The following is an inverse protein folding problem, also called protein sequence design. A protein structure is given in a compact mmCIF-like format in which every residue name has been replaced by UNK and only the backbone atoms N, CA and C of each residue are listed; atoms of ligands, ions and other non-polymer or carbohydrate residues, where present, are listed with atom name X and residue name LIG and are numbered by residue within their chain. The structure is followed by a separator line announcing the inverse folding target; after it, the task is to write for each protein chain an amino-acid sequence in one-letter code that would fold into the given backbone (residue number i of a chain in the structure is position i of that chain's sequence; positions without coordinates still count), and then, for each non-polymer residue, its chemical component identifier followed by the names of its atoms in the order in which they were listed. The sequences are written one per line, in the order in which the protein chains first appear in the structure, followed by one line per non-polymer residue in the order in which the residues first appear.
data_IF_940910061157
#
_entry.id   IF_940910061157
#
_cell.length_a   1.000
_cell.length_b   1.000
_cell.length_c   1.000
_cell.angle_alpha   90.00
_cell.angle_beta   90.00
_cell.angle_gamma   90.00
#
_symmetry.space_group_name_H-M   'P 1'
#
loop_
_entity.id
_entity.type
_entity.pdbx_description
1 polymer ?
#
# COMPACT_ATOMS: atom_id res chain seq x y z
N UNK A 1 -5.77 -17.11 -4.40
CA UNK A 1 -6.75 -16.30 -3.19
C UNK A 1 -4.96 -15.40 -2.43
N UNK A 2 -5.17 -14.86 -2.23
CA UNK A 2 -3.47 -13.88 -1.99
C UNK A 2 -3.41 -14.37 -0.70
N UNK A 3 -1.96 -14.39 -0.03
CA UNK A 3 -1.19 -14.97 1.36
C UNK A 3 -0.42 -13.83 1.49
N UNK A 4 -0.23 -13.92 2.53
CA UNK A 4 1.51 -13.25 2.71
C UNK A 4 2.18 -13.18 2.23
N UNK A 5 2.41 -14.43 1.70
CA UNK A 5 4.11 -14.45 0.63
C UNK A 5 3.71 -13.68 -0.71
N UNK A 6 1.97 -13.62 -1.50
CA UNK A 6 2.01 -12.92 -2.90
C UNK A 6 1.94 -11.31 -2.51
N UNK A 7 1.08 -11.18 -1.39
CA UNK A 7 0.88 -9.49 -0.82
C UNK A 7 2.64 -9.27 -0.41
N UNK A 8 2.69 -9.99 0.09
CA UNK A 8 4.96 -8.85 0.11
C UNK A 8 5.34 -9.02 -0.70
N UNK A 9 5.46 -9.93 -1.90
CA UNK A 9 6.22 -9.94 -3.16
C UNK A 9 5.12 -8.48 -3.58
N UNK A 10 3.80 -8.70 -4.12
CA UNK A 10 3.38 -7.62 -4.54
C UNK A 10 3.42 -6.25 -4.23
N UNK A 11 3.55 -5.85 -2.67
CA UNK A 11 4.12 -4.66 -2.58
C UNK A 11 5.36 -4.43 -2.45
N UNK A 12 6.23 -5.13 -2.52
CA UNK A 12 7.33 -4.99 -2.51
C UNK A 12 8.07 -4.51 -4.25
N UNK A 13 7.08 -5.38 -4.96
CA UNK A 13 7.19 -4.76 -6.23
C UNK A 13 7.06 -3.85 -7.02
N UNK A 14 5.36 -3.07 -6.33
CA UNK A 14 4.68 -2.13 -6.60
C UNK A 14 5.86 -0.51 -5.82
N UNK A 15 6.72 -0.92 -5.15
CA UNK A 15 7.59 0.18 -4.51
C UNK A 15 9.02 0.21 -5.13
N UNK A 16 8.81 -0.29 -6.54
CA UNK A 16 10.32 -1.05 -7.24
C UNK A 16 11.78 -1.64 -6.21
N UNK A 17 11.23 -2.29 -5.23
CA UNK A 17 12.21 -2.59 -4.48
C UNK A 17 12.58 -4.07 -4.79
N UNK A 18 14.02 -4.51 -4.31
CA UNK A 18 14.69 -5.60 -4.43
C UNK A 18 13.93 -6.35 -3.04
N UNK A 19 14.43 -8.06 -2.74
CA UNK A 19 14.05 -8.52 -1.83
C UNK A 19 15.05 -7.99 -0.80
N UNK A 20 16.40 -7.76 -1.41
CA UNK A 20 17.66 -7.13 -0.13
C UNK A 20 17.48 -5.87 0.34
N UNK A 21 17.29 -4.97 -0.76
CA UNK A 21 16.46 -3.88 -0.61
C UNK A 21 14.95 -3.74 0.66
N UNK A 22 14.38 -4.30 0.48
CA UNK A 22 13.55 -4.32 1.57
C UNK A 22 13.99 -4.82 3.08
N UNK A 23 14.71 -6.03 3.04
CA UNK A 23 15.27 -6.16 4.14
C UNK A 23 15.94 -5.33 4.66
N UNK A 24 17.05 -4.48 4.09
CA UNK A 24 17.67 -3.26 4.54
C UNK A 24 16.93 -2.29 4.98
N UNK A 25 15.85 -2.18 4.64
CA UNK A 25 14.91 -0.98 5.09
C UNK A 25 14.28 -1.26 6.17
N UNK A 26 13.97 -2.88 6.60
CA UNK A 26 13.29 -3.37 7.50
C UNK A 26 14.39 -3.69 8.38
N UNK A 27 15.34 -3.54 8.21
CA UNK A 27 16.68 -4.12 9.43
C UNK A 27 16.48 -5.87 9.84
N UNK A 28 16.25 -6.13 8.55
CA UNK A 28 15.98 -7.72 8.67
C UNK A 28 17.56 -8.56 7.87
N UNK A 29 17.44 -9.41 8.09
CA UNK A 29 18.63 -10.32 7.70
C UNK A 29 18.62 -10.46 5.98
N UNK A 30 19.18 -10.62 5.18
CA UNK A 30 18.98 -10.52 3.75
C UNK A 30 18.37 -11.83 3.50
N UNK A 31 18.58 -12.99 3.71
CA UNK A 31 17.67 -14.26 3.34
C UNK A 31 15.91 -14.32 3.72
N UNK A 32 15.54 -12.80 4.47
CA UNK A 32 14.28 -13.20 5.42
C UNK A 32 12.98 -12.93 4.63
N UNK A 33 13.46 -11.93 3.68
CA UNK A 33 12.25 -11.55 2.68
C UNK A 33 12.14 -12.86 1.60
N UNK A 34 13.35 -13.12 0.93
CA UNK A 34 12.72 -14.44 -0.05
C UNK A 34 12.38 -15.60 0.72
N UNK A 35 12.75 -16.23 2.38
CA UNK A 35 12.24 -16.83 2.76
C UNK A 35 10.57 -16.12 2.90
N UNK A 36 10.39 -15.52 3.21
CA UNK A 36 8.78 -14.54 3.38
C UNK A 36 8.01 -15.21 2.23
N UNK A 37 8.87 -14.77 0.98
CA UNK A 37 7.94 -14.66 -0.20
C UNK A 37 7.67 -15.96 -1.02
N UNK A 38 8.88 -16.84 -0.31
CA UNK A 38 8.64 -18.28 -0.96
C UNK A 38 8.03 -19.13 0.15
N UNK A 39 7.45 -18.76 0.90
CA UNK A 39 6.46 -19.34 2.24
C UNK A 39 7.31 -20.63 3.19
N UNK A 40 8.74 -20.39 2.80
CA UNK A 40 9.69 -21.43 3.42
C UNK A 40 9.40 -20.99 4.97
N UNK A 41 9.09 -19.44 5.39
CA UNK A 41 9.13 -19.06 6.57
C UNK A 41 7.73 -18.24 7.19
N UNK A 42 7.26 -17.80 7.74
CA UNK A 42 6.09 -16.82 8.07
C UNK A 42 7.09 -16.03 9.48
N UNK A 43 6.91 -14.50 9.33
CA UNK A 43 7.61 -13.84 10.36
C UNK A 43 6.67 -14.10 11.70
N UNK A 44 7.53 -13.46 12.57
CA UNK A 44 6.64 -13.04 14.17
C UNK A 44 6.00 -12.11 14.17
N UNK A 45 5.12 -11.72 15.01
CA UNK A 45 4.00 -10.80 15.06
C UNK A 45 4.77 -9.42 14.67
N UNK A 46 5.61 -9.27 15.74
CA UNK A 46 6.58 -7.84 15.51
C UNK A 46 7.09 -7.85 14.11
N UNK A 47 7.61 -8.80 13.38
CA UNK A 47 8.31 -8.48 11.88
C UNK A 47 7.14 -8.28 10.73
N UNK A 48 5.48 -9.11 11.41
CA UNK A 48 4.80 -9.06 10.84
C UNK A 48 4.03 -7.39 10.20
N UNK A 49 4.23 -6.51 11.94
CA UNK A 49 3.94 -5.51 12.12
C UNK A 49 4.72 -4.33 11.50
N UNK A 50 5.82 -4.33 11.35
CA UNK A 50 6.88 -4.24 11.10
C UNK A 50 6.78 -3.40 9.29
N UNK A 51 6.50 -4.65 8.83
CA UNK A 51 6.21 -5.25 7.50
C UNK A 51 4.65 -3.91 6.84
N UNK A 52 4.12 -4.12 7.63
CA UNK A 52 3.04 -3.57 7.41
C UNK A 52 2.71 -2.20 7.78
N UNK A 53 3.13 -1.91 8.74
CA UNK A 53 4.08 -0.27 8.75
C UNK A 53 4.82 0.06 7.86
N UNK A 54 5.24 -0.58 7.16
CA UNK A 54 6.70 -0.23 6.22
C UNK A 54 5.50 0.49 4.64
N UNK A 55 4.37 -0.48 4.57
CA UNK A 55 3.97 -0.50 3.34
C UNK A 55 2.32 0.22 3.73
N UNK A 56 2.09 0.66 4.95
CA UNK A 56 1.33 1.58 5.48
C UNK A 56 -0.20 0.75 4.67
N UNK A 57 -0.46 -0.65 4.92
CA UNK A 57 -1.08 -1.19 5.17
C UNK A 57 -1.76 -1.99 6.57
N UNK A 58 -2.76 -2.93 6.10
CA UNK A 58 -3.60 -2.83 7.63
C UNK A 58 -3.07 -4.49 7.29
N UNK A 59 -3.02 -5.01 8.60
CA UNK A 59 -2.45 -6.43 9.09
C UNK A 59 -2.94 -7.51 7.86
N UNK A 60 -4.67 -7.43 8.43
CA UNK A 60 -5.36 -8.38 7.63
C UNK A 60 -5.36 -8.25 5.89
N UNK A 61 -4.97 -7.30 5.35
CA UNK A 61 -4.78 -7.07 4.05
C UNK A 61 -3.59 -7.87 4.26
N UNK A 62 -2.55 -7.44 4.76
CA UNK A 62 -0.89 -8.34 4.21
C UNK A 62 -1.16 -9.75 4.38
N UNK A 63 -1.96 -10.31 5.53
CA UNK A 63 -2.52 -11.62 5.83
C UNK A 63 -2.98 -11.89 4.41
N UNK A 64 -3.36 -11.46 3.43
CA UNK A 64 -4.60 -11.75 2.65
C UNK A 64 -5.85 -12.21 3.01
N UNK A 65 -6.34 -11.58 4.17
CA UNK A 65 -7.51 -12.11 5.04
C UNK A 65 -8.82 -11.00 4.16
N UNK A 66 -8.28 -9.90 3.70
CA UNK A 66 -9.29 -9.08 2.92
C UNK A 66 -8.46 -8.85 1.50
N UNK A 67 -9.19 -7.89 0.86
CA UNK A 67 -8.73 -7.47 -0.51
C UNK A 67 -8.99 -5.58 -0.82
N UNK A 68 -9.08 -5.05 0.51
CA UNK A 68 -9.32 -3.82 0.95
C UNK A 68 -7.98 -2.77 0.77
N UNK A 69 -7.59 -2.09 -0.44
CA UNK A 69 -6.28 -1.73 -0.12
C UNK A 69 -5.69 -0.64 0.96
N UNK A 70 -4.76 -0.37 0.95
CA UNK A 70 -3.66 0.01 2.32
C UNK A 70 -4.43 1.58 2.94
N UNK A 71 -4.27 0.87 4.35
CA UNK A 71 -4.46 2.22 5.39
C UNK A 71 -4.42 3.36 4.95
N UNK A 72 -5.03 4.11 4.76
CA UNK A 72 -4.33 6.17 4.19
C UNK A 72 -4.21 6.40 6.01
N UNK A 73 -3.05 7.12 5.62
CA UNK A 73 -2.34 8.48 6.41
C UNK A 73 -3.57 9.13 6.83
N UNK A 74 -3.19 10.09 7.94
CA UNK A 74 -3.86 10.83 8.57
C UNK A 74 -4.46 12.33 8.11
N UNK A 75 -3.40 12.19 7.02
CA UNK A 75 -3.68 13.46 6.15
C UNK A 75 -4.37 12.88 4.74
N UNK A 76 -3.96 11.92 4.06
CA UNK A 76 -5.34 11.36 3.35
C UNK A 76 -6.46 11.22 3.62
N UNK A 77 -6.63 10.77 5.00
CA UNK A 77 -8.31 10.72 5.56
C UNK A 77 -8.34 12.28 5.65
N UNK A 78 -8.12 13.12 6.11
CA UNK A 78 -7.92 14.36 6.23
C UNK A 78 -8.82 14.67 4.48
N UNK A 79 -7.80 14.64 3.69
CA UNK A 79 -8.09 15.46 2.43
C UNK A 79 -9.34 15.02 1.97
N UNK A 80 -9.39 13.58 1.78
CA UNK A 80 -10.78 12.63 1.46
C UNK A 80 -12.50 13.17 2.36
N UNK A 81 -11.89 13.54 3.53
CA UNK A 81 -13.31 13.72 3.85
C UNK A 81 -13.40 15.37 3.84
N UNK A 82 -12.44 16.43 3.16
CA UNK A 82 -12.72 17.91 3.33
C UNK A 82 -13.16 17.81 1.75
N UNK A 83 -12.94 16.88 0.78
CA UNK A 83 -13.43 16.69 0.02
C UNK A 83 -14.85 16.14 -0.22
N UNK A 84 -15.24 15.21 0.60
CA UNK A 84 -16.28 14.76 0.97
C UNK A 84 -17.61 15.56 1.38
N UNK A 85 -16.83 16.59 1.91
CA UNK A 85 -17.65 18.30 2.25
C UNK A 85 -18.08 19.07 1.61
N UNK A 86 -16.99 19.03 0.23
CA UNK A 86 -17.16 20.18 -0.46
C UNK A 86 -18.47 20.09 -1.42
N UNK A 87 -18.54 21.26 -1.82
CA UNK A 87 -19.56 21.61 -2.76
C UNK A 87 -18.91 21.45 -4.36
N UNK A 88 -20.12 21.13 -5.32
CA UNK A 88 -19.74 20.45 -6.90
C UNK A 88 -18.75 20.85 -7.37
N UNK A 89 -19.00 22.62 -6.99
CA UNK A 89 -17.76 23.64 -7.82
C UNK A 89 -16.40 23.46 -7.12
N UNK A 90 -16.61 23.24 -5.88
CA UNK A 90 -14.98 23.06 -5.40
C UNK A 90 -14.78 21.65 -5.30
N UNK A 91 -15.26 20.40 -5.47
CA UNK A 91 -15.31 19.03 -6.07
C UNK A 91 -14.45 19.61 -7.47
N UNK A 92 -15.43 20.28 -8.25
CA UNK A 92 -14.27 20.32 -9.70
C UNK A 92 -12.89 21.09 -10.30
N UNK A 93 -13.11 22.47 -9.17
CA UNK A 93 -11.82 22.53 -9.01
C UNK A 93 -11.00 21.92 -8.66
N UNK A 94 -11.10 21.17 -7.57
CA UNK A 94 -9.88 20.27 -7.24
C UNK A 94 -9.38 19.32 -8.13
N UNK A 95 -10.75 18.50 -8.66
CA UNK A 95 -10.08 17.52 -9.60
C UNK A 95 -9.38 18.34 -10.95
N UNK A 96 -9.73 19.46 -11.42
CA UNK A 96 -8.77 20.26 -11.93
C UNK A 96 -7.45 20.41 -12.11
N UNK A 97 -7.34 20.75 -10.63
CA UNK A 97 -5.88 21.07 -10.23
C UNK A 97 -5.33 19.88 -10.26
N UNK A 98 -5.64 18.63 -10.02
CA UNK A 98 -5.10 17.60 -9.70
C UNK A 98 -4.41 16.59 -10.72
N UNK A 99 -5.63 17.47 -11.80
CA UNK A 99 -5.23 16.24 -13.15
C UNK A 99 -3.88 16.45 -13.91
N UNK A 100 -3.23 17.82 -13.55
CA UNK A 100 -1.56 17.97 -13.47
C UNK A 100 -0.77 17.07 -13.57
N UNK A 101 -1.20 16.04 -11.95
CA UNK A 101 -0.55 14.92 -11.17
C UNK A 101 -0.95 13.59 -11.98
N UNK A 102 -1.73 13.23 -12.81
CA UNK A 102 -2.40 12.31 -12.49
C UNK A 102 -1.39 12.11 -14.09
N UNK A 103 -1.29 10.44 -14.20
CA UNK A 103 -0.80 9.53 -15.68
C UNK A 103 -1.93 9.00 -16.41
N UNK A 104 -3.23 8.89 -15.69
CA UNK A 104 -4.19 8.36 -16.57
C UNK A 104 -5.54 9.28 -16.17
N UNK A 105 -6.16 9.83 -17.35
CA UNK A 105 -7.03 10.28 -16.94
C UNK A 105 -8.25 10.02 -15.80
N UNK A 106 -9.08 10.60 -15.40
CA UNK A 106 -9.83 9.74 -14.24
C UNK A 106 -11.27 9.33 -14.98
N UNK A 107 -11.54 9.67 -16.22
CA UNK A 107 -12.64 9.29 -17.09
C UNK A 107 -12.13 7.35 -17.36
N UNK A 108 -11.01 7.29 -17.02
CA UNK A 108 -10.53 6.05 -17.88
C UNK A 108 -10.95 4.56 -16.40
N UNK A 109 -11.13 5.16 -15.50
CA UNK A 109 -11.17 4.94 -14.04
C UNK A 109 -13.23 4.09 -13.81
N UNK A 110 -13.69 5.52 -14.31
CA UNK A 110 -14.56 5.36 -14.05
C UNK A 110 -16.18 4.95 -15.51
N UNK A 111 -15.19 4.45 -16.38
CA UNK A 111 -15.40 4.27 -17.96
C UNK A 111 -16.77 2.92 -17.63
#
# INVERSE_FOLDING_TARGET
MATFASRLAQLRKEKNMSQHQLADALRMAHGSIGNYESGSRFPRYEDLEAIADFFNVELDYLCGRTNERPALSLEEQWIIQCYKNADADTKEAIKLILRQFDKKDMSSLVG
#
